data_IF_441697196628
#
_entry.id   IF_441697196628
#
_cell.length_a   1.000
_cell.length_b   1.000
_cell.length_c   1.000
_cell.angle_alpha   90.00
_cell.angle_beta   90.00
_cell.angle_gamma   90.00
#
_symmetry.space_group_name_H-M   'P 1'
#
loop_
_entity.id
_entity.type
_entity.pdbx_description
1 polymer ?
#
# COMPACT_ATOMS: atom_id res chain seq x y z
N UNK A 1 2.92 18.09 5.98
CA UNK A 1 1.78 17.76 5.44
C UNK A 1 0.55 18.44 6.15
N UNK A 2 -0.74 18.51 5.45
CA UNK A 2 -2.07 19.18 5.73
C UNK A 2 -2.35 17.81 6.54
N UNK A 3 -3.51 18.05 7.86
CA UNK A 3 -3.72 16.83 8.83
C UNK A 3 -4.72 16.00 8.04
N UNK A 4 -5.30 16.44 7.37
CA UNK A 4 -6.54 15.51 6.90
C UNK A 4 -5.74 14.89 5.81
N UNK A 5 -4.87 14.92 4.70
CA UNK A 5 -4.13 14.42 3.67
C UNK A 5 -3.16 13.29 4.59
N UNK A 6 -2.79 13.70 5.73
CA UNK A 6 -1.97 13.04 6.16
C UNK A 6 -2.80 11.57 7.05
N UNK A 7 -3.84 11.78 7.44
CA UNK A 7 -4.77 10.69 7.77
C UNK A 7 -4.64 9.43 6.47
N UNK A 8 -5.29 9.83 5.52
CA UNK A 8 -5.48 9.40 4.43
C UNK A 8 -4.08 8.59 4.03
N UNK A 9 -2.84 9.12 3.78
CA UNK A 9 -1.57 7.89 3.88
C UNK A 9 -1.21 7.26 4.76
N UNK A 10 -1.90 7.51 6.15
CA UNK A 10 -1.76 6.69 7.38
C UNK A 10 -2.40 5.07 7.46
N UNK A 11 -3.80 5.87 6.77
CA UNK A 11 -4.49 4.63 6.87
C UNK A 11 -4.45 3.82 5.28
N UNK A 12 -3.97 4.08 4.27
CA UNK A 12 -3.48 3.61 3.42
C UNK A 12 -2.16 2.63 3.37
N UNK A 13 -1.08 3.33 4.21
CA UNK A 13 -0.15 2.29 4.88
C UNK A 13 -0.54 1.10 5.71
N UNK A 14 -1.59 1.50 6.74
CA UNK A 14 -2.01 0.48 7.90
C UNK A 14 -2.46 -0.60 6.86
N UNK A 15 -3.63 -0.39 5.94
CA UNK A 15 -3.91 -1.36 5.24
C UNK A 15 -2.96 -2.18 4.35
N UNK A 16 -1.87 -1.62 3.59
CA UNK A 16 -1.08 -2.46 3.05
C UNK A 16 -0.14 -3.05 3.80
N UNK A 17 0.47 -2.99 4.82
CA UNK A 17 0.98 -3.61 6.28
C UNK A 17 0.12 -4.31 6.51
N UNK A 18 -0.90 -4.21 6.57
CA UNK A 18 -1.86 -5.79 6.73
C UNK A 18 -2.29 -6.41 5.30
N UNK A 19 -2.29 -5.93 4.31
CA UNK A 19 -2.77 -6.61 3.15
C UNK A 19 -1.49 -8.30 3.25
N UNK A 20 0.19 -7.54 3.16
CA UNK A 20 1.14 -8.32 3.06
C UNK A 20 1.00 -9.87 4.14
N UNK A 21 0.64 -9.22 5.27
CA UNK A 21 -0.05 -10.10 6.50
C UNK A 21 -0.38 -9.80 8.08
N UNK A 22 -0.41 -10.86 8.78
CA UNK A 22 -1.66 -10.28 9.66
C UNK A 22 -0.59 -9.38 10.69
N UNK A 23 -0.57 -8.42 11.39
CA UNK A 23 0.03 -7.68 12.24
C UNK A 23 -0.51 -7.30 13.63
N UNK A 24 0.26 -7.03 14.43
CA UNK A 24 -0.56 -6.25 15.94
C UNK A 24 0.42 -5.20 16.07
N UNK A 25 -0.40 -4.21 17.12
CA UNK A 25 -0.04 -3.18 16.86
C UNK A 25 1.16 -2.47 17.13
N UNK A 26 2.20 -2.21 17.90
CA UNK A 26 3.35 -2.58 18.16
C UNK A 26 3.90 -2.87 16.66
N UNK A 27 3.85 -3.90 15.72
CA UNK A 27 4.72 -4.27 14.75
C UNK A 27 3.99 -3.34 13.68
N UNK A 28 2.98 -3.15 13.38
CA UNK A 28 2.62 -1.82 12.70
C UNK A 28 3.26 -0.63 12.87
N UNK A 29 3.01 -0.01 14.31
CA UNK A 29 4.20 1.28 13.86
C UNK A 29 5.14 0.81 13.98
N UNK A 30 6.06 -0.02 13.68
CA UNK A 30 7.79 -0.19 13.20
C UNK A 30 7.20 -0.40 11.72
N UNK A 31 6.36 -0.70 10.69
CA UNK A 31 6.75 -1.10 9.58
C UNK A 31 5.88 -0.26 8.89
N UNK A 32 5.13 0.74 9.72
CA UNK A 32 4.40 1.91 8.84
C UNK A 32 5.79 2.92 8.72
N UNK A 33 5.83 3.93 7.57
CA UNK A 33 6.90 4.49 6.91
C UNK A 33 7.37 5.70 8.16
N UNK A 34 8.44 5.78 8.52
CA UNK A 34 9.03 6.99 9.56
C UNK A 34 8.32 8.60 9.36
N UNK A 35 8.40 8.76 7.88
CA UNK A 35 7.73 10.05 7.51
C UNK A 35 6.22 10.54 8.01
N UNK A 36 5.52 9.30 7.91
CA UNK A 36 3.84 9.55 8.46
C UNK A 36 4.30 9.84 10.17
N UNK A 37 5.04 9.70 11.08
CA UNK A 37 5.20 9.57 12.60
C UNK A 37 3.50 8.59 13.15
N UNK A 38 3.37 7.84 12.66
CA UNK A 38 2.74 6.43 13.40
C UNK A 38 3.36 6.76 14.48
N UNK A 39 2.24 6.81 15.46
CA UNK A 39 2.44 6.41 17.32
C UNK A 39 1.64 5.26 17.70
N UNK A 40 1.49 4.90 18.70
CA UNK A 40 0.26 4.11 19.05
C UNK A 40 -1.22 4.72 19.19
N UNK A 41 -0.89 5.71 20.05
CA UNK A 41 -1.81 7.05 20.12
C UNK A 41 -2.78 7.62 18.86
N UNK A 42 -1.96 7.29 17.97
CA UNK A 42 -2.59 7.83 16.32
C UNK A 42 -3.69 6.43 16.06
N UNK A 43 -2.26 4.94 15.96
CA UNK A 43 -2.55 3.91 15.29
C UNK A 43 -4.34 2.85 15.78
N UNK A 44 -4.20 2.76 17.63
CA UNK A 44 -5.44 2.28 18.23
C UNK A 44 -6.95 3.20 17.79
N UNK A 45 -7.01 4.42 17.68
CA UNK A 45 -8.13 5.12 17.04
C UNK A 45 -8.17 4.90 15.41
N UNK A 46 -6.94 4.37 14.73
CA UNK A 46 -7.16 4.21 13.33
C UNK A 46 -8.13 2.93 13.20
N UNK A 47 -7.24 1.43 13.63
CA UNK A 47 -7.71 0.37 13.93
C UNK A 47 -8.88 0.21 14.41
N UNK A 48 -9.60 1.04 15.19
CA UNK A 48 -10.72 0.84 15.96
C UNK A 48 -12.04 1.07 14.39
N UNK A 49 -11.49 2.20 13.89
CA UNK A 49 -11.93 2.73 12.67
C UNK A 49 -12.42 1.91 11.89
N UNK A 50 -11.10 1.20 11.70
CA UNK A 50 -10.89 0.44 10.16
C UNK A 50 -11.77 -1.13 10.54
N UNK A 51 -11.85 -1.81 11.73
CA UNK A 51 -12.20 -2.71 12.09
C UNK A 51 -13.89 -2.28 12.26
N UNK A 52 -14.53 -1.00 12.51
CA UNK A 52 -15.97 -0.61 12.74
C UNK A 52 -16.49 -0.82 11.45
N UNK A 53 -15.67 -0.17 10.25
CA UNK A 53 -15.71 -0.17 8.77
C UNK A 53 -15.83 -1.80 8.36
N UNK A 54 -15.61 -2.60 8.94
CA UNK A 54 -15.23 -3.59 8.15
C UNK A 54 -13.83 -4.10 7.08
N UNK A 55 -12.98 -3.27 7.32
CA UNK A 55 -11.99 -3.20 6.18
C UNK A 55 -10.76 -4.18 7.25
N UNK A 56 -10.57 -3.67 8.56
CA UNK A 56 -9.70 -4.92 8.80
C UNK A 56 -10.83 -5.68 10.11
N UNK A 57 -10.15 -7.13 10.19
CA UNK A 57 -10.86 -7.98 11.50
C UNK A 57 -9.60 -8.80 11.71
N UNK A 58 -9.92 -8.53 13.76
CA UNK A 58 -9.08 -8.73 14.49
C UNK A 58 -9.31 -10.24 14.74
N UNK A 59 -8.25 -10.86 15.70
CA UNK A 59 -8.15 -11.85 16.65
C UNK A 59 -7.25 -12.16 17.58
N UNK A 60 -7.39 -13.11 18.62
CA UNK A 60 -5.98 -12.88 19.77
C UNK A 60 -5.24 -14.09 19.27
N UNK A 61 -3.84 -13.71 19.50
CA UNK A 61 -3.03 -14.98 18.98
C UNK A 61 -1.87 -15.13 20.32
N UNK A 62 -0.88 -15.99 20.49
CA UNK A 62 0.22 -15.45 21.77
C UNK A 62 1.11 -15.14 20.63
N UNK A 63 2.02 -14.41 21.25
CA UNK A 63 3.73 -14.06 20.65
C UNK A 63 4.03 -13.74 22.02
N UNK A 64 5.00 -14.35 21.49
CA UNK A 64 6.26 -14.77 22.99
C UNK A 64 5.68 -14.47 24.31
N UNK A 65 4.95 -15.49 24.73
CA UNK A 65 4.43 -15.73 25.97
C UNK A 65 3.12 -14.89 26.47
N UNK A 66 2.81 -13.91 25.58
CA UNK A 66 1.52 -12.82 25.89
C UNK A 66 0.83 -13.29 24.88
N UNK A 67 -0.50 -12.63 25.00
CA UNK A 67 -1.88 -12.91 24.27
C UNK A 67 -1.67 -11.12 23.51
N UNK A 68 -1.52 -11.51 22.48
CA UNK A 68 -2.14 -9.99 21.75
C UNK A 68 -3.01 -9.84 20.74
N UNK A 69 -3.09 -8.78 20.65
CA UNK A 69 -4.80 -8.54 19.25
C UNK A 69 -3.58 -8.57 17.97
N UNK A 70 -4.21 -9.55 17.10
CA UNK A 70 -3.90 -9.49 15.61
C UNK A 70 -4.96 -9.20 15.18
N UNK A 71 -4.00 -8.05 13.88
CA UNK A 71 -5.29 -7.38 12.86
C UNK A 71 -4.71 -8.34 11.20
N UNK A 72 -5.95 -8.51 10.60
CA UNK A 72 -5.37 -8.96 9.17
C UNK A 72 -6.90 -7.76 7.78
N UNK A 73 -6.24 -7.59 7.01
CA UNK A 73 -6.95 -6.90 5.83
C UNK A 73 -8.51 -7.92 5.58
N UNK A 74 -9.58 -7.47 5.56
CA UNK A 74 -10.64 -8.19 4.57
C UNK A 74 -10.73 -8.27 3.04
N UNK A 75 -11.83 -8.23 2.56
CA UNK A 75 -11.90 -8.09 1.02
C UNK A 75 -12.20 -6.71 1.32
N UNK A 76 -13.18 -5.96 1.95
CA UNK A 76 -13.62 -4.43 2.47
C UNK A 76 -12.34 -3.47 2.30
N UNK A 77 -11.36 -3.69 3.03
CA UNK A 77 -9.96 -3.33 3.01
C UNK A 77 -9.07 -3.29 2.20
N UNK A 78 -8.95 -4.68 1.23
CA UNK A 78 -8.26 -4.33 0.01
C UNK A 78 -9.30 -3.75 -1.17
N UNK A 79 -10.27 -3.78 -1.05
CA UNK A 79 -10.99 -2.65 -2.58
C UNK A 79 -11.08 -1.54 -1.69
N UNK A 80 -10.36 -1.09 -0.34
CA UNK A 80 -10.59 0.26 -0.30
C UNK A 80 -9.20 1.02 -0.26
N UNK A 81 -7.79 0.16 -0.33
CA UNK A 81 -6.47 0.36 -0.49
C UNK A 81 -6.70 0.27 -2.08
N UNK A 82 -7.03 -0.25 -2.87
CA UNK A 82 -7.43 -0.36 -4.45
C UNK A 82 -7.85 1.04 -5.04
N UNK A 83 -9.27 1.91 -3.88
CA UNK A 83 -9.25 3.13 -4.38
C UNK A 83 -8.61 4.44 -4.39
N UNK A 84 -8.02 3.85 -3.07
CA UNK A 84 -6.63 4.71 -2.84
C UNK A 84 -5.99 5.06 -3.62
N UNK A 85 -5.69 3.33 -4.36
CA UNK A 85 -4.39 3.28 -5.41
C UNK A 85 -4.76 4.15 -6.66
N UNK A 86 -6.09 4.11 -6.86
CA UNK A 86 -6.70 4.77 -8.07
C UNK A 86 -6.71 6.13 -8.31
N UNK A 87 -6.84 6.67 -7.03
CA UNK A 87 -6.81 8.33 -7.23
C UNK A 87 -5.22 8.47 -7.15
N UNK A 88 -4.36 8.02 -6.74
CA UNK A 88 -2.62 8.14 -7.41
C UNK A 88 -2.57 9.33 -8.50
N UNK A 89 -3.16 8.72 -9.63
CA UNK A 89 -2.86 9.39 -10.86
C UNK A 89 -3.30 11.11 -11.01
N UNK A 90 -4.76 11.05 -10.38
CA UNK A 90 -5.26 12.51 -9.92
C UNK A 90 -4.50 13.22 -9.31
N UNK A 91 -3.94 12.71 -8.07
CA UNK A 91 -3.03 13.65 -6.92
C UNK A 91 -1.62 13.90 -8.17
N UNK A 92 -0.88 13.10 -8.45
CA UNK A 92 0.40 13.19 -9.28
C UNK A 92 -0.04 14.46 -10.72
N UNK A 93 -1.38 14.46 -10.99
CA UNK A 93 -1.47 15.68 -12.11
C UNK A 93 -1.61 16.96 -11.00
N UNK A 94 -2.17 16.99 -10.27
CA UNK A 94 -2.45 18.01 -9.04
C UNK A 94 -0.92 18.42 -9.24
N UNK A 95 0.21 17.62 -8.30
CA UNK A 95 1.33 18.19 -8.15
C UNK A 95 2.11 18.65 -9.41
N UNK A 96 2.37 18.08 -10.55
CA UNK A 96 2.66 18.56 -11.90
C UNK A 96 2.45 20.26 -12.29
N UNK A 97 0.86 19.87 -12.19
CA UNK A 97 0.64 21.49 -12.30
C UNK A 97 1.03 22.45 -11.56
N UNK A 98 1.05 22.31 -10.32
CA UNK A 98 1.65 23.00 -9.47
C UNK A 98 3.19 23.54 -9.42
N UNK A 99 3.39 22.23 -9.81
CA UNK A 99 5.53 22.65 -10.12
C UNK A 99 5.80 23.49 -11.56
N UNK A 100 4.65 23.01 -12.44
CA UNK A 100 4.78 23.85 -13.26
C UNK A 100 4.64 25.19 -13.32
N UNK A 101 3.54 25.63 -12.42
CA UNK A 101 3.00 26.63 -12.29
C UNK A 101 4.09 27.87 -11.48
N UNK A 102 4.55 26.78 -10.72
CA UNK A 102 5.69 27.45 -9.42
C UNK A 102 7.23 28.07 -9.97
N UNK A 103 7.14 27.77 -11.09
CA UNK A 103 8.20 28.13 -11.68
C UNK A 103 9.85 27.63 -11.47
N UNK A 104 9.73 26.40 -10.69
CA UNK A 104 10.52 25.57 -9.89
C UNK A 104 11.51 24.84 -11.01
N UNK A 105 12.68 25.66 -11.77
CA UNK A 105 13.74 24.80 -12.35
C UNK A 105 14.54 24.47 -11.82
N UNK A 106 14.14 23.47 -10.43
CA UNK A 106 14.87 22.52 -9.57
C UNK A 106 14.57 20.99 -10.02
N UNK A 107 15.15 20.66 -11.13
CA UNK A 107 14.96 19.09 -11.65
C UNK A 107 15.55 18.46 -10.36
N UNK A 108 14.64 17.34 -9.84
CA UNK A 108 15.42 16.32 -9.13
C UNK A 108 14.20 14.88 -9.08
N UNK A 109 13.94 13.88 -9.49
CA UNK A 109 13.97 12.67 -9.61
C UNK A 109 12.23 12.35 -8.92
N UNK A 110 11.64 12.36 -10.24
CA UNK A 110 10.82 11.10 -10.43
C UNK A 110 10.99 10.22 -11.46
N UNK A 111 12.17 9.73 -11.65
CA UNK A 111 12.40 8.61 -12.89
C UNK A 111 11.65 7.89 -13.65
N UNK A 112 11.70 7.81 -14.13
CA UNK A 112 10.42 7.26 -15.26
C UNK A 112 10.06 5.62 -15.27
N UNK A 113 9.38 4.96 -14.78
CA UNK A 113 8.56 3.61 -14.38
C UNK A 113 7.73 3.61 -15.54
N UNK A 114 8.02 4.00 -16.91
CA UNK A 114 7.24 3.85 -17.88
C UNK A 114 7.61 3.58 -19.01
N UNK A 115 9.02 2.22 -19.43
CA UNK A 115 9.27 1.07 -20.22
C UNK A 115 8.18 0.77 -21.10
N UNK A 116 6.76 1.42 -21.99
CA UNK A 116 6.34 0.85 -22.96
C UNK A 116 6.49 1.02 -24.04
N UNK A 117 6.69 0.23 -24.57
CA UNK A 117 6.40 -0.71 -25.98
C UNK A 117 8.32 -1.01 -26.92
N UNK A 118 8.20 -1.98 -27.18
CA UNK A 118 8.82 -3.11 -27.88
C UNK A 118 9.65 -4.18 -27.42
N UNK A 119 9.52 -5.60 -28.16
CA UNK A 119 8.94 -5.92 -29.19
C UNK A 119 8.16 -7.17 -29.52
N UNK A 120 7.33 -7.43 -30.79
CA UNK A 120 6.53 -8.08 -31.18
C UNK A 120 8.19 -9.11 -31.62
N UNK A 121 8.42 -10.51 -30.27
CA UNK A 121 8.94 -11.24 -31.13
C UNK A 121 8.11 -13.34 -31.25
N UNK A 122 7.37 -13.30 -32.32
CA UNK A 122 7.20 -14.90 -32.69
C UNK A 122 8.59 -15.44 -33.29
N UNK A 123 8.78 -15.98 -32.61
CA UNK A 123 9.43 -17.48 -33.47
C UNK A 123 10.02 -18.07 -32.20
N UNK A 124 9.66 -19.49 -32.36
CA UNK A 124 10.41 -20.67 -32.39
C UNK A 124 10.83 -21.58 -30.95
N UNK A 125 9.96 -22.43 -30.08
CA UNK A 125 10.40 -23.74 -29.16
C UNK A 125 9.49 -24.53 -29.72
N UNK A 126 10.31 -25.65 -31.32
CA UNK A 126 9.94 -26.88 -31.26
C UNK A 126 10.03 -27.48 -29.87
N UNK A 127 9.41 -28.03 -29.74
CA UNK A 127 8.71 -29.68 -28.95
C UNK A 127 8.76 -30.96 -29.70
N UNK A 128 10.05 -31.62 -29.79
CA UNK A 128 9.76 -32.69 -30.50
C UNK A 128 9.21 -33.49 -29.80
N UNK A 129 8.13 -34.84 -29.31
CA UNK A 129 7.77 -35.71 -28.45
C UNK A 129 8.12 -36.68 -29.23
N UNK A 130 9.06 -37.88 -28.75
CA UNK A 130 8.80 -39.11 -29.20
C UNK A 130 8.16 -39.68 -28.97
N UNK A 131 6.96 -40.21 -29.93
CA UNK A 131 7.33 -41.76 -30.09
C UNK A 131 7.10 -42.20 -28.83
N UNK A 132 5.82 -43.12 -28.55
CA UNK A 132 5.11 -44.45 -28.10
C UNK A 132 4.03 -44.71 -28.90
N UNK A 133 4.00 -46.04 -29.34
CA UNK A 133 3.58 -46.97 -29.68
C UNK A 133 4.54 -48.23 -30.18
#
# INVERSE_FOLDING_TARGET
MDAQMKRGFLEACVLATLCRQESYGYQIVKDVPEILGLTESTLYPLLKRLEGSGCIAARSAEHNGRLRKYYRTTGEGRARLGEFLREKDEVVQVYRYIEAASGSRDGDGFEDARRVGGERGMDGIAMKEDSHE
#
